data_IF_572832127949
#
_entry.id   IF_572832127949
#
_cell.length_a   1.000
_cell.length_b   1.000
_cell.length_c   1.000
_cell.angle_alpha   90.00
_cell.angle_beta   90.00
_cell.angle_gamma   90.00
#
_symmetry.space_group_name_H-M   'P 1'
#
loop_
_entity.id
_entity.type
_entity.pdbx_description
1 polymer ?
#
# COMPACT_ATOMS: atom_id res chain seq x y z
N UNK A 1 21.24 30.12 65.59
CA UNK A 1 21.09 29.64 66.76
C UNK A 1 19.43 29.28 66.55
N UNK A 2 19.14 27.68 65.86
CA UNK A 2 18.02 27.05 65.50
C UNK A 2 16.82 27.74 65.41
N UNK A 3 16.50 27.64 64.15
CA UNK A 3 14.85 27.48 63.38
C UNK A 3 14.31 26.17 63.15
N UNK A 4 13.60 25.72 64.01
CA UNK A 4 12.99 24.42 64.27
C UNK A 4 11.67 24.37 62.86
N UNK A 5 11.69 23.85 62.24
CA UNK A 5 10.52 22.76 61.60
C UNK A 5 8.80 23.62 60.83
N UNK A 6 8.99 22.68 59.48
CA UNK A 6 8.24 22.60 59.09
C UNK A 6 7.31 21.18 58.06
N UNK A 7 7.67 20.15 57.58
CA UNK A 7 7.92 19.00 56.98
C UNK A 7 6.98 19.43 56.02
N UNK A 8 6.96 20.28 54.61
CA UNK A 8 5.93 20.28 54.07
C UNK A 8 7.07 20.02 52.27
N UNK A 9 7.21 18.91 52.21
CA UNK A 9 7.78 18.19 51.35
C UNK A 9 7.45 16.66 50.46
N UNK A 10 6.26 16.11 50.95
CA UNK A 10 5.90 14.98 51.21
C UNK A 10 4.86 14.03 50.91
N UNK A 11 4.21 15.26 50.09
CA UNK A 11 3.04 14.14 49.27
C UNK A 11 2.88 15.38 47.70
N UNK A 12 2.43 14.76 46.74
CA UNK A 12 2.00 15.32 45.38
C UNK A 12 3.86 15.39 44.74
N UNK A 13 4.14 14.64 43.70
CA UNK A 13 3.75 14.00 43.09
C UNK A 13 4.47 12.58 41.80
N UNK A 14 4.46 11.55 42.75
CA UNK A 14 3.90 10.44 42.20
C UNK A 14 2.27 10.29 41.43
N UNK A 15 2.17 11.13 40.02
CA UNK A 15 1.58 10.98 39.30
C UNK A 15 2.38 9.98 38.15
N UNK A 16 2.58 8.61 38.55
CA UNK A 16 2.55 7.68 37.49
C UNK A 16 2.26 8.43 36.03
N UNK A 17 3.00 8.33 35.28
CA UNK A 17 3.23 8.42 33.99
C UNK A 17 2.64 7.07 33.59
N UNK A 18 1.44 6.79 33.82
CA UNK A 18 0.60 5.80 32.11
C UNK A 18 1.40 6.16 31.41
N UNK A 19 2.66 5.13 31.24
CA UNK A 19 3.07 5.00 30.01
C UNK A 19 1.54 4.23 28.48
N UNK A 20 1.51 5.79 27.88
CA UNK A 20 0.44 5.36 26.69
C UNK A 20 1.37 4.74 26.47
N UNK A 21 1.24 2.68 26.01
CA UNK A 21 1.59 1.79 25.39
C UNK A 21 1.09 2.19 23.93
N UNK A 22 1.83 3.29 23.60
CA UNK A 22 1.18 4.00 21.91
C UNK A 22 1.77 2.66 20.95
N UNK A 23 0.46 1.66 20.57
CA UNK A 23 1.19 0.78 19.92
C UNK A 23 2.12 1.15 18.67
N UNK A 24 2.48 0.13 18.63
CA UNK A 24 3.59 -0.20 17.32
C UNK A 24 2.82 0.37 15.78
N UNK A 25 1.05 0.77 15.53
CA UNK A 25 0.12 0.67 14.42
C UNK A 25 -0.47 2.53 14.83
N UNK A 26 -0.28 3.35 15.70
CA UNK A 26 -1.00 4.76 15.89
C UNK A 26 -1.08 5.33 14.21
N UNK A 27 -1.99 5.26 13.76
CA UNK A 27 -2.47 5.86 12.43
C UNK A 27 -2.89 7.22 13.12
N UNK A 28 -2.02 8.40 11.99
CA UNK A 28 -2.37 9.41 12.38
C UNK A 28 -3.59 9.79 11.26
N UNK A 29 -4.44 11.33 11.74
CA UNK A 29 -5.64 11.59 10.45
C UNK A 29 -4.26 11.78 9.08
N UNK A 30 -3.31 12.42 9.70
CA UNK A 30 -2.41 12.30 8.26
C UNK A 30 -2.51 11.15 7.35
N UNK A 31 -2.34 9.87 7.87
CA UNK A 31 -2.23 8.83 7.01
C UNK A 31 -3.44 8.42 6.41
N UNK A 32 -4.47 8.33 7.70
CA UNK A 32 -5.79 8.07 6.83
C UNK A 32 -6.01 9.27 5.89
N UNK A 33 -5.67 10.35 5.65
CA UNK A 33 -5.80 11.58 4.46
C UNK A 33 -5.10 11.17 3.33
N UNK A 34 -3.54 10.36 3.52
CA UNK A 34 -2.69 10.10 2.59
C UNK A 34 -3.72 8.46 1.88
N UNK A 35 -3.99 8.03 2.66
CA UNK A 35 -4.86 6.66 2.16
C UNK A 35 -5.63 7.23 1.52
N UNK A 36 -6.59 8.02 1.65
CA UNK A 36 -8.04 8.15 1.05
C UNK A 36 -7.56 8.97 0.06
N UNK A 37 -6.58 9.76 -0.35
CA UNK A 37 -6.42 10.34 -1.61
C UNK A 37 -5.62 9.32 -2.52
N UNK A 38 -5.22 8.16 -1.86
CA UNK A 38 -4.37 7.05 -2.51
C UNK A 38 -5.80 6.64 -3.26
N UNK A 39 -6.94 5.89 -2.03
CA UNK A 39 -7.91 5.37 -2.67
C UNK A 39 -9.04 6.33 -4.00
N UNK A 40 -9.09 7.32 -3.76
CA UNK A 40 -9.99 8.17 -4.60
C UNK A 40 -8.83 8.54 -6.18
N UNK A 41 -7.54 8.13 -6.28
CA UNK A 41 -6.48 7.99 -6.95
C UNK A 41 -6.69 6.60 -8.13
N UNK A 42 -6.97 5.65 -7.34
CA UNK A 42 -6.93 4.37 -7.74
C UNK A 42 -8.97 4.37 -8.26
N UNK A 43 -9.38 4.94 -7.98
CA UNK A 43 -10.66 5.04 -8.14
C UNK A 43 -11.19 5.56 -9.74
N UNK A 44 -10.27 6.90 -9.70
CA UNK A 44 -9.83 8.22 -10.67
C UNK A 44 -9.39 7.40 -11.65
N UNK A 45 -8.39 5.98 -11.36
CA UNK A 45 -7.70 5.74 -12.52
C UNK A 45 -8.48 4.53 -13.07
N UNK A 46 -9.42 3.94 -12.67
CA UNK A 46 -10.75 3.46 -13.11
C UNK A 46 -11.54 4.28 -13.81
N UNK A 47 -12.21 5.70 -14.07
CA UNK A 47 -13.04 6.33 -14.78
C UNK A 47 -12.41 5.92 -16.29
N UNK A 48 -11.16 6.08 -16.80
CA UNK A 48 -11.14 6.50 -18.28
C UNK A 48 -11.44 5.65 -19.48
N UNK A 49 -12.03 3.94 -18.65
CA UNK A 49 -12.52 3.10 -19.12
C UNK A 49 -11.32 1.93 -19.69
N UNK A 50 -12.15 0.84 -20.25
CA UNK A 50 -11.43 -0.23 -19.73
C UNK A 50 -10.88 -0.42 -21.66
N UNK A 51 -9.61 -0.29 -22.02
CA UNK A 51 -9.50 -1.17 -23.66
C UNK A 51 -9.29 -2.79 -23.39
N UNK A 52 -10.38 -2.76 -24.17
CA UNK A 52 -10.39 -4.50 -24.83
C UNK A 52 -9.42 -4.81 -25.83
N UNK A 53 -8.58 -5.12 -25.43
CA UNK A 53 -7.62 -5.81 -26.72
C UNK A 53 -7.93 -7.17 -26.86
N UNK A 54 -9.01 -7.55 -27.57
CA UNK A 54 -8.96 -8.94 -28.20
C UNK A 54 -9.72 -9.96 -27.16
N UNK A 55 -10.03 -11.26 -27.52
CA UNK A 55 -10.93 -12.23 -27.49
C UNK A 55 -10.98 -12.81 -25.46
N UNK A 56 -10.40 -12.18 -24.56
CA UNK A 56 -9.81 -12.67 -23.94
C UNK A 56 -10.70 -12.32 -22.76
N UNK A 57 -11.93 -11.32 -22.45
CA UNK A 57 -12.79 -10.52 -21.90
C UNK A 57 -12.02 -9.74 -20.49
N UNK A 58 -10.71 -9.52 -20.31
CA UNK A 58 -10.20 -9.16 -19.54
C UNK A 58 -9.48 -7.39 -19.75
N UNK A 59 -10.53 -6.84 -19.31
CA UNK A 59 -10.06 -5.03 -19.52
C UNK A 59 -8.58 -5.11 -19.30
N UNK A 60 -8.20 -4.08 -20.43
CA UNK A 60 -6.41 -3.54 -19.61
C UNK A 60 -7.20 -1.90 -19.00
N UNK A 61 -6.70 -2.06 -17.79
CA UNK A 61 -7.03 -0.58 -16.52
C UNK A 61 -5.98 -0.11 -16.31
N UNK A 62 -6.17 1.42 -16.42
CA UNK A 62 -4.53 1.91 -15.36
C UNK A 62 -5.21 2.09 -14.49
N UNK A 63 -5.96 1.22 -13.56
CA UNK A 63 -6.52 1.35 -11.97
C UNK A 63 -5.29 0.36 -11.24
N UNK A 64 -4.89 -0.79 -12.10
CA UNK A 64 -3.40 -1.46 -11.41
C UNK A 64 -2.26 -0.19 -11.42
N UNK A 65 -2.48 0.22 -12.03
CA UNK A 65 -1.42 1.51 -12.04
C UNK A 65 -1.19 2.41 -10.21
N UNK A 66 -2.35 2.63 -10.20
CA UNK A 66 -2.95 3.18 -9.02
C UNK A 66 -2.56 2.35 -7.51
N UNK A 67 -2.66 0.92 -7.67
CA UNK A 67 -2.47 -0.04 -6.73
C UNK A 67 -0.76 -0.18 -6.41
N UNK A 68 0.01 -0.35 -7.58
CA UNK A 68 0.98 0.09 -8.12
C UNK A 68 1.75 1.47 -6.93
N UNK A 69 1.36 2.31 -7.36
CA UNK A 69 1.83 3.28 -6.52
C UNK A 69 1.38 3.61 -5.00
N UNK A 70 -0.16 3.01 -4.80
CA UNK A 70 -0.18 3.29 -3.52
C UNK A 70 0.88 2.55 -2.62
N UNK A 71 1.00 0.89 -2.81
CA UNK A 71 2.22 0.37 -2.14
C UNK A 71 3.58 0.63 -2.51
N UNK A 72 3.83 1.55 -3.58
CA UNK A 72 5.09 2.15 -3.93
C UNK A 72 5.66 3.33 -3.21
N UNK A 73 4.98 4.24 -3.21
CA UNK A 73 4.54 5.54 -2.47
C UNK A 73 4.21 5.38 -1.05
N UNK A 74 3.29 5.24 -0.55
CA UNK A 74 2.89 4.94 0.97
C UNK A 74 3.50 3.85 1.99
N UNK A 75 4.29 2.80 0.74
CA UNK A 75 4.23 1.38 2.23
C UNK A 75 3.44 0.80 2.26
N UNK A 76 3.72 -0.66 3.08
CA UNK A 76 2.59 -1.47 3.67
C UNK A 76 1.53 -0.99 4.33
N UNK A 77 1.53 -0.37 5.38
CA UNK A 77 0.54 0.05 6.00
C UNK A 77 -0.86 1.13 5.26
N UNK A 78 -0.17 2.08 4.66
CA UNK A 78 -0.65 2.91 4.14
C UNK A 78 -1.64 2.79 2.98
N UNK A 79 -0.46 2.42 2.16
CA UNK A 79 -0.89 1.53 1.16
C UNK A 79 -2.00 0.76 1.14
N UNK A 80 -2.12 -0.71 1.49
CA UNK A 80 -3.44 -1.50 2.52
C UNK A 80 -4.27 -0.81 2.22
N UNK A 81 -4.26 0.43 3.32
CA UNK A 81 -5.26 1.01 3.80
C UNK A 81 -6.47 1.72 2.77
N UNK A 82 -5.50 2.33 2.12
CA UNK A 82 -5.92 2.98 0.82
C UNK A 82 -6.33 2.45 -0.16
N UNK A 83 -6.11 0.80 -0.26
CA UNK A 83 -6.46 -0.42 -1.11
C UNK A 83 -7.87 -1.22 -0.42
N UNK A 84 -7.94 -0.99 0.66
CA UNK A 84 -8.96 -1.37 1.54
C UNK A 84 -10.27 -0.13 1.12
N UNK A 85 -9.63 1.46 1.44
CA UNK A 85 -10.66 2.11 1.42
C UNK A 85 -11.17 2.26 0.46
N UNK A 86 -10.68 1.83 -0.92
CA UNK A 86 -10.78 1.70 -2.55
C UNK A 86 -11.95 0.64 -2.59
N UNK A 87 -11.52 -0.66 -1.81
CA UNK A 87 -12.40 -1.76 -1.89
C UNK A 87 -14.05 -1.56 -1.47
N UNK A 88 -13.49 -1.27 0.12
CA UNK A 88 -15.13 -1.07 0.35
C UNK A 88 -15.72 -0.35 -0.27
N UNK A 89 -15.26 1.15 -0.79
CA UNK A 89 -16.31 2.02 -1.56
C UNK A 89 -17.00 1.03 -2.88
N UNK A 90 -16.21 0.37 -3.43
CA UNK A 90 -16.31 -0.28 -4.36
C UNK A 90 -17.85 -1.26 -4.17
N UNK A 91 -17.06 -2.27 -2.93
CA UNK A 91 -18.42 -3.02 -2.59
C UNK A 91 -19.74 -2.24 -1.86
N UNK A 92 -19.50 -1.21 -1.51
CA UNK A 92 -20.66 -0.18 -1.15
C UNK A 92 -21.88 0.31 -2.04
N UNK A 93 -21.03 -0.22 -3.68
CA UNK A 93 -22.04 -0.06 -4.63
C UNK A 93 -21.53 1.07 -5.97
N UNK A 94 -20.43 1.78 -5.10
CA UNK A 94 -19.89 3.08 -6.42
C UNK A 94 -19.44 2.43 -7.58
N UNK A 95 -19.41 2.62 -8.44
CA UNK A 95 -19.00 2.19 -10.43
C UNK A 95 -17.70 2.84 -10.51
N UNK A 96 -16.73 2.36 -9.57
CA UNK A 96 -15.40 3.52 -9.50
C UNK A 96 -14.42 1.84 -9.82
N UNK A 97 -14.55 1.00 -10.26
CA UNK A 97 -13.72 0.16 -11.72
C UNK A 97 -13.94 0.62 -12.82
N UNK A 98 -13.06 -0.19 -13.47
CA UNK A 98 -12.99 -0.19 -14.51
C UNK A 98 -13.96 -0.48 -15.43
N UNK A 99 -14.49 0.47 -16.12
CA UNK A 99 -16.19 0.12 -17.30
C UNK A 99 -17.29 0.42 -16.43
N UNK A 100 -16.79 1.11 -15.67
CA UNK A 100 -18.31 1.56 -14.73
C UNK A 100 -18.84 0.88 -13.85
N UNK A 101 -18.33 -0.54 -13.50
CA UNK A 101 -18.28 -1.42 -12.78
C UNK A 101 -17.83 -1.54 -11.18
N UNK A 102 -18.96 -1.96 -10.16
CA UNK A 102 -19.01 -1.82 -8.73
C UNK A 102 -18.81 -3.17 -7.74
N UNK A 103 -18.12 -3.06 -6.61
CA UNK A 103 -17.23 -4.40 -6.31
C UNK A 103 -18.59 -5.59 -6.09
N UNK A 104 -19.71 -5.52 -6.39
CA UNK A 104 -20.22 -6.79 -6.16
C UNK A 104 -20.37 -7.60 -7.56
N UNK A 105 -20.45 -6.31 -8.58
CA UNK A 105 -20.46 -7.28 -9.73
C UNK A 105 -19.15 -7.64 -10.25
N UNK A 106 -17.67 -7.01 -9.90
CA UNK A 106 -16.47 -7.37 -9.97
C UNK A 106 -16.57 -9.00 -9.19
N UNK A 107 -17.31 -8.64 -8.26
CA UNK A 107 -17.34 -10.70 -6.96
C UNK A 107 -18.33 -11.39 -7.84
N UNK A 108 -19.01 -10.82 -8.67
CA UNK A 108 -19.94 -12.30 -9.28
C UNK A 108 -19.77 -12.44 -10.73
N UNK A 109 -18.81 -11.61 -11.41
CA UNK A 109 -17.87 -12.08 -12.36
C UNK A 109 -16.69 -12.74 -12.53
N UNK A 110 -16.24 -13.65 -13.43
CA UNK A 110 -15.23 -14.17 -14.22
C UNK A 110 -13.95 -13.03 -13.70
N UNK A 111 -13.98 -11.77 -13.15
CA UNK A 111 -12.69 -11.05 -12.90
C UNK A 111 -12.26 -10.90 -11.46
N UNK A 112 -13.66 -11.60 -10.72
CA UNK A 112 -13.43 -11.42 -9.01
C UNK A 112 -11.86 -11.20 -8.27
N UNK A 113 -11.03 -12.56 -8.88
CA UNK A 113 -9.58 -12.64 -8.64
C UNK A 113 -8.91 -11.87 -8.60
N UNK A 114 -9.30 -10.68 -10.04
CA UNK A 114 -8.31 -9.49 -10.04
C UNK A 114 -8.80 -8.38 -9.07
N UNK A 115 -10.04 -8.49 -8.68
CA UNK A 115 -10.11 -7.56 -7.97
C UNK A 115 -9.88 -7.52 -6.24
N UNK A 116 -10.07 -9.16 -6.02
CA UNK A 116 -9.35 -9.65 -4.79
C UNK A 116 -7.88 -9.27 -4.23
N UNK A 117 -7.29 -9.51 -5.84
CA UNK A 117 -5.62 -9.85 -5.70
C UNK A 117 -5.09 -8.64 -6.00
N UNK A 118 -5.98 -7.05 -5.93
CA UNK A 118 -5.67 -5.62 -5.08
C UNK A 118 -4.55 -5.93 -4.06
N UNK A 119 -5.52 -6.20 -3.30
CA UNK A 119 -4.97 -6.60 -1.52
C UNK A 119 -3.50 -7.21 -1.17
N UNK A 120 -3.29 -8.33 -1.45
CA UNK A 120 -2.28 -9.20 -1.47
C UNK A 120 -1.13 -8.25 -2.33
N UNK A 121 -1.26 -7.81 -3.62
CA UNK A 121 0.01 -7.01 -4.56
C UNK A 121 0.28 -5.78 -4.03
N UNK A 122 -0.86 -5.24 -3.13
CA UNK A 122 -0.34 -3.51 -2.70
C UNK A 122 0.22 -3.87 -1.34
N UNK A 123 0.50 -4.90 -0.22
CA UNK A 123 0.99 -5.80 0.47
C UNK A 123 2.64 -5.70 0.28
N UNK A 124 2.24 -6.99 -0.84
CA UNK A 124 3.86 -7.03 -1.56
C UNK A 124 4.32 -6.12 -1.84
N UNK A 125 4.11 -5.52 -2.86
CA UNK A 125 4.97 -3.78 -2.98
C UNK A 125 4.85 -3.17 -2.12
N UNK A 126 4.60 -2.85 -0.98
CA UNK A 126 4.54 -1.89 -0.20
C UNK A 126 5.68 -2.62 1.24
N UNK A 127 5.84 -3.83 1.00
CA UNK A 127 6.80 -4.68 1.75
C UNK A 127 7.71 -4.40 1.42
N UNK A 128 7.86 -4.81 -0.06
CA UNK A 128 9.16 -4.73 -0.33
C UNK A 128 9.77 -3.29 -0.96
N UNK A 129 8.80 -2.52 -1.10
CA UNK A 129 9.34 -1.32 -0.92
C UNK A 129 10.14 -0.62 0.56
N UNK A 130 9.15 -1.35 1.54
CA UNK A 130 10.03 -0.88 2.76
C UNK A 130 11.05 -1.37 3.30
N UNK A 131 11.22 -2.85 2.82
CA UNK A 131 12.84 -3.45 2.90
C UNK A 131 13.88 -2.25 2.03
N UNK A 132 13.34 -2.17 1.19
CA UNK A 132 14.41 -1.04 -0.09
C UNK A 132 14.77 0.12 0.42
N UNK A 133 14.14 1.05 1.82
CA UNK A 133 14.44 2.04 2.16
C UNK A 133 15.68 1.59 3.24
N UNK A 134 16.46 3.06 3.14
CA UNK A 134 16.07 3.95 3.09
C UNK A 134 16.40 5.12 1.40
N UNK A 135 17.15 4.07 0.73
CA UNK A 135 16.94 4.63 -0.62
C UNK A 135 16.41 3.97 -1.70
N UNK A 136 15.69 4.29 -1.84
CA UNK A 136 14.90 4.04 -3.24
C UNK A 136 15.53 3.95 -4.42
N UNK A 137 15.61 2.82 -4.90
CA UNK A 137 16.71 2.59 -6.44
C UNK A 137 14.92 2.32 -7.74
N UNK A 138 14.98 3.17 -8.57
CA UNK A 138 14.11 2.99 -9.61
C UNK A 138 14.09 1.58 -10.38
N UNK A 139 15.33 0.67 -10.57
CA UNK A 139 15.28 -0.24 -10.97
C UNK A 139 14.37 -1.33 -10.19
N UNK A 140 14.87 -1.68 -9.31
CA UNK A 140 14.21 -2.31 -7.98
C UNK A 140 12.94 -2.15 -7.72
N UNK A 141 12.57 -0.59 -7.66
CA UNK A 141 11.28 -0.27 -7.53
C UNK A 141 10.61 -0.98 -8.64
N UNK A 142 10.72 -0.51 -9.68
CA UNK A 142 9.62 -1.49 -11.37
C UNK A 142 9.84 -2.90 -11.11
N UNK A 143 10.75 -3.61 -10.53
CA UNK A 143 10.68 -5.12 -10.62
C UNK A 143 9.97 -5.23 -9.34
N UNK A 144 9.95 -4.90 -8.12
CA UNK A 144 9.20 -5.15 -7.05
C UNK A 144 7.24 -4.91 -7.44
N UNK A 145 7.12 -3.25 -8.04
CA UNK A 145 5.84 -3.07 -9.01
C UNK A 145 5.54 -4.27 -9.67
N UNK A 146 6.59 -4.91 -11.05
CA UNK A 146 5.90 -5.81 -11.41
C UNK A 146 5.73 -6.95 -10.94
N UNK A 147 6.73 -7.10 -9.79
CA UNK A 147 6.03 -9.02 -9.62
C UNK A 147 4.74 -8.30 -8.65
N UNK A 148 4.62 -7.91 -7.99
CA UNK A 148 3.17 -7.20 -7.09
C UNK A 148 1.91 -7.05 -7.67
N UNK A 149 2.45 -6.23 -8.90
CA UNK A 149 1.41 -5.63 -9.93
C UNK A 149 1.08 -6.40 -10.58
N UNK A 150 1.77 -7.17 -11.20
CA UNK A 150 1.89 -7.98 -12.56
C UNK A 150 1.59 -9.53 -11.73
N UNK A 151 2.33 -10.22 -11.09
CA UNK A 151 2.64 -11.36 -11.14
C UNK A 151 1.68 -11.60 -9.93
N UNK A 152 1.49 -11.20 -8.97
CA UNK A 152 0.69 -11.21 -7.83
C UNK A 152 -0.75 -11.12 -8.50
N UNK A 153 -1.34 -10.08 -8.45
CA UNK A 153 -2.56 -9.79 -9.37
C UNK A 153 -3.31 -11.08 -10.34
N UNK A 154 -2.06 -11.40 -11.29
CA UNK A 154 -2.61 -12.40 -12.29
C UNK A 154 -2.61 -13.35 -11.67
N UNK A 155 -1.87 -13.71 -10.58
CA UNK A 155 -2.11 -15.32 -9.82
C UNK A 155 -3.29 -15.60 -9.06
N UNK A 156 -3.75 -14.64 -8.54
CA UNK A 156 -5.04 -14.51 -8.15
C UNK A 156 -6.16 -14.21 -9.31
N UNK A 157 -6.15 -13.75 -10.44
CA UNK A 157 -7.03 -13.46 -11.46
C UNK A 157 -7.21 -14.84 -12.13
N UNK A 158 -6.32 -15.54 -12.02
CA UNK A 158 -6.34 -16.91 -12.78
C UNK A 158 -6.42 -17.63 -12.10
N UNK A 159 -6.29 -18.18 -10.66
CA UNK A 159 -7.07 -18.84 -9.78
C UNK A 159 -8.49 -18.15 -9.84
N UNK A 160 -9.28 -17.21 -9.24
CA UNK A 160 -10.15 -16.83 -9.74
C UNK A 160 -11.36 -16.99 -11.14
N UNK A 161 -10.51 -17.20 -12.14
CA UNK A 161 -10.97 -17.75 -13.07
C UNK A 161 -11.06 -19.19 -13.22
N UNK A 162 -10.32 -20.02 -12.99
CA UNK A 162 -10.22 -21.76 -13.07
C UNK A 162 -11.42 -21.99 -12.29
N UNK A 163 -11.58 -21.34 -11.07
CA UNK A 163 -12.89 -21.57 -9.89
C UNK A 163 -13.87 -21.08 -10.68
N UNK A 164 -14.00 -20.66 -11.74
CA UNK A 164 -15.39 -19.54 -11.92
C UNK A 164 -16.13 -19.95 -13.68
N UNK A 165 -14.72 -20.94 -14.16
CA UNK A 165 -15.20 -20.80 -15.85
C UNK A 165 -14.10 -22.42 -15.92
N UNK A 166 -14.81 -22.78 -17.08
CA UNK A 166 -13.96 -24.14 -17.26
C UNK A 166 -12.79 -24.09 -18.35
N UNK A 167 -12.59 -22.76 -18.04
CA UNK A 167 -11.07 -22.42 -19.22
C UNK A 167 -9.83 -23.24 -18.55
N UNK A 168 -9.38 -23.84 -19.65
CA UNK A 168 -7.44 -24.33 -19.98
C UNK A 168 -6.62 -23.54 -18.85
N UNK A 169 -6.11 -23.63 -18.09
CA UNK A 169 -4.93 -22.90 -17.83
C UNK A 169 -4.06 -22.38 -19.11
N UNK A 170 -3.78 -23.27 -20.17
CA UNK A 170 -3.06 -22.76 -21.27
C UNK A 170 -4.17 -21.60 -21.88
N UNK A 171 -5.04 -21.81 -21.65
CA UNK A 171 -5.99 -20.46 -22.73
C UNK A 171 -6.48 -19.16 -21.34
N UNK A 172 -5.89 -19.92 -19.99
CA UNK A 172 -6.12 -18.17 -19.42
C UNK A 172 -4.72 -17.26 -19.25
N UNK A 173 -3.74 -17.97 -19.40
CA UNK A 173 -2.47 -17.60 -19.56
C UNK A 173 -2.18 -16.80 -20.85
N UNK A 174 -2.45 -17.54 -21.68
CA UNK A 174 -2.17 -16.51 -23.10
C UNK A 174 -3.03 -15.42 -23.35
N UNK A 175 -4.56 -15.52 -22.86
CA UNK A 175 -4.54 -14.41 -22.85
C UNK A 175 -4.43 -13.08 -22.15
N UNK A 176 -2.97 -13.28 -21.53
CA UNK A 176 -2.70 -12.37 -20.51
C UNK A 176 -1.22 -12.18 -21.46
N UNK A 177 -1.24 -12.36 -22.39
CA UNK A 177 0.35 -12.09 -23.47
C UNK A 177 0.39 -10.60 -23.67
N UNK A 178 -0.75 -10.39 -24.33
CA UNK A 178 -1.00 -8.82 -24.58
C UNK A 178 -0.52 -7.74 -23.81
N UNK A 179 -1.10 -8.28 -22.31
CA UNK A 179 -1.32 -7.25 -20.92
C UNK A 179 0.37 -7.16 -20.89
N UNK A 180 0.94 -7.97 -20.82
CA UNK A 180 2.30 -7.73 -20.05
C UNK A 180 3.55 -6.44 -20.45
N UNK A 181 3.09 -5.49 -22.24
CA UNK A 181 4.16 -4.36 -22.44
C UNK A 181 3.12 -3.07 -21.75
N UNK A 182 1.80 -2.99 -21.60
CA UNK A 182 1.05 -2.38 -20.53
C UNK A 182 1.51 -2.31 -19.02
N UNK A 183 1.99 -3.00 -18.67
CA UNK A 183 1.87 -3.63 -17.32
C UNK A 183 3.51 -3.40 -17.04
N UNK A 184 4.46 -3.18 -17.65
CA UNK A 184 6.04 -3.47 -17.69
C UNK A 184 5.69 -1.25 -17.71
N UNK A 185 4.95 -0.90 -18.63
CA UNK A 185 5.27 0.00 -18.72
C UNK A 185 4.77 1.27 -17.40
N UNK A 186 3.18 0.70 -16.91
CA UNK A 186 2.92 1.11 -15.69
C UNK A 186 3.74 0.50 -14.39
N UNK A 187 4.47 -0.28 -14.42
CA UNK A 187 5.35 -0.53 -13.59
C UNK A 187 6.81 0.48 -13.34
N UNK A 188 6.77 0.80 -14.68
CA UNK A 188 8.25 1.58 -15.03
C UNK A 188 7.74 3.25 -14.32
N UNK A 189 6.73 3.60 -15.18
CA UNK A 189 5.96 5.16 -14.36
C UNK A 189 5.73 4.51 -12.84
N UNK A 190 5.32 3.91 -12.33
CA UNK A 190 4.77 3.77 -11.33
C UNK A 190 6.35 4.44 -10.26
N UNK A 191 7.21 3.68 -10.56
CA UNK A 191 8.72 3.34 -9.90
C UNK A 191 9.13 4.86 -9.88
N UNK A 192 8.93 5.28 -11.01
CA UNK A 192 9.43 6.96 -11.49
C UNK A 192 8.82 7.58 -10.69
N UNK A 193 7.58 7.56 -10.48
CA UNK A 193 6.79 8.33 -9.66
C UNK A 193 7.10 8.47 -8.27
N UNK A 194 7.08 7.08 -7.87
CA UNK A 194 7.73 6.47 -6.29
C UNK A 194 8.76 7.27 -5.80
N UNK A 195 9.91 6.89 -7.19
CA UNK A 195 11.47 7.39 -6.61
C UNK A 195 11.45 9.09 -6.72
N UNK A 196 10.34 9.85 -7.18
CA UNK A 196 10.22 11.42 -7.35
C UNK A 196 9.83 11.86 -5.91
N UNK A 197 8.82 11.08 -5.93
CA UNK A 197 8.19 11.34 -4.09
C UNK A 197 9.09 11.06 -3.35
N UNK A 198 10.04 9.90 -3.16
CA UNK A 198 10.52 9.59 -1.99
C UNK A 198 11.76 10.67 -1.91
N UNK A 199 12.05 10.97 -3.06
CA UNK A 199 13.24 12.26 -2.81
C UNK A 199 12.49 13.45 -2.80
N UNK A 200 11.58 13.89 -2.90
CA UNK A 200 10.97 15.24 -2.02
C UNK A 200 10.72 15.13 -1.21
N UNK A 201 9.89 13.62 -0.43
CA UNK A 201 9.12 13.56 0.91
C UNK A 201 9.90 12.63 1.33
N UNK A 202 11.41 12.43 2.19
CA UNK A 202 12.26 11.55 2.57
C UNK A 202 11.64 11.37 4.04
N UNK A 203 10.81 10.33 4.82
CA UNK A 203 9.72 10.30 5.56
C UNK A 203 8.69 9.58 5.34
N UNK A 204 8.02 9.78 4.04
CA UNK A 204 6.41 9.05 3.95
C UNK A 204 6.52 7.65 4.40
N UNK A 205 7.46 6.86 4.17
CA UNK A 205 7.27 5.22 4.87
C UNK A 205 8.56 5.11 5.74
N UNK A 206 7.82 5.03 6.97
CA UNK A 206 8.65 4.58 8.97
C UNK A 206 10.01 3.76 7.93
N UNK A 207 11.32 3.62 8.15
CA UNK A 207 12.18 2.20 7.91
C UNK A 207 11.65 1.53 9.25
N UNK A 208 11.87 0.06 8.58
CA UNK A 208 11.15 -1.19 9.38
C UNK A 208 12.66 -1.44 10.54
N UNK A 209 13.59 -0.78 10.54
CA UNK A 209 14.73 -0.74 10.80
C UNK A 209 14.85 0.56 12.62
N UNK A 210 13.94 1.03 12.59
CA UNK A 210 13.72 2.37 13.01
C UNK A 210 13.83 1.89 14.66
N UNK A 211 14.71 0.84 15.27
CA UNK A 211 14.24 0.38 16.45
C UNK A 211 15.81 0.97 17.16
N UNK A 212 16.29 1.46 18.53
CA UNK A 212 17.07 1.72 19.01
C UNK A 212 17.71 2.67 18.40
N UNK A 213 18.21 3.97 18.26
CA UNK A 213 19.35 4.67 18.87
C UNK A 213 18.67 5.22 20.37
N UNK A 214 19.62 4.26 21.08
CA UNK A 214 19.63 4.46 22.54
C UNK A 214 20.54 5.73 22.59
N UNK A 215 19.83 6.73 23.73
CA UNK A 215 20.06 7.67 24.32
C UNK A 215 21.81 7.76 24.48
N UNK A 216 22.59 8.49 23.63
CA UNK A 216 24.36 8.75 23.49
C UNK A 216 24.26 9.36 25.28
N UNK A 217 25.04 8.58 26.25
CA UNK A 217 24.85 9.07 27.44
C UNK A 217 26.02 9.58 27.21
N UNK A 218 25.79 11.20 27.37
CA UNK A 218 26.60 12.03 28.07
C UNK A 218 27.45 11.53 29.26
N UNK A 219 28.68 11.22 29.10
CA UNK A 219 29.23 10.50 30.25
C UNK A 219 30.83 11.35 29.71
N UNK A 220 31.36 12.09 30.61
CA UNK A 220 32.72 12.34 30.68
C UNK A 220 33.19 14.09 30.63
N UNK A 221 32.56 14.93 31.54
CA UNK A 221 33.44 16.12 31.75
C UNK A 221 33.83 15.23 33.20
N UNK A 222 35.10 15.43 33.36
CA UNK A 222 35.99 15.33 34.52
C UNK A 222 37.05 14.36 34.22
N UNK A 223 38.49 15.36 34.21
CA UNK A 223 39.51 15.17 34.18
C UNK A 223 40.58 15.87 33.84
#
# INVERSE_FOLDING_TARGET
MDTSDSPENARSVTAGSAGSASGRFSLGVADLTQAAVFAALIAALGLPGTINLGSSGVPITFQTLGVMLAGAVLGPKKGTLAVVIFMVLALAGLPILSGGRNGQTALLSPTAGYFIGFLPAVIVIGVLTALMMPRYRVVWGALINLFGGMVVVYACGVIGLLVRTDLTLWAAVSTNGTFIIGDVIKAVVAALVAAQVHRSWPGLITPWRSGKRGPTGTAGVAG
#
